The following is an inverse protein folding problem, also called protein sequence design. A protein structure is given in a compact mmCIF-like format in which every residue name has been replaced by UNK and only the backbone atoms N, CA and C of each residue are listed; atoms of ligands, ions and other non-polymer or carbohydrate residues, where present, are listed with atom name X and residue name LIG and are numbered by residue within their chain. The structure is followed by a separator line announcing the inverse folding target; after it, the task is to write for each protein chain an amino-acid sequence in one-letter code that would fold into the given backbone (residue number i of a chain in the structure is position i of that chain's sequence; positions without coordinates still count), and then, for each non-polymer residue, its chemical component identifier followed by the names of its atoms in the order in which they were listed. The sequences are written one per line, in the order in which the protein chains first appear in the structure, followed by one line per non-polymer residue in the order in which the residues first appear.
data_IF_782871755787
#
_entry.id   IF_782871755787
#
_cell.length_a   1.000
_cell.length_b   1.000
_cell.length_c   1.000
_cell.angle_alpha   90.00
_cell.angle_beta   90.00
_cell.angle_gamma   90.00
#
_symmetry.space_group_name_H-M   'P 1'
#
loop_
_entity.id
_entity.type
_entity.pdbx_description
1 polymer ?
#
# COMPACT_ATOMS: atom_id res chain seq x y z
N UNK A 1 10.63 -7.46 -21.17
CA UNK A 1 10.04 -5.87 -21.15
C UNK A 1 9.66 -6.24 -19.88
N UNK A 2 9.39 -4.96 -19.12
CA UNK A 2 8.73 -4.69 -17.55
C UNK A 2 7.53 -5.02 -18.02
N UNK A 3 6.89 -4.85 -18.73
CA UNK A 3 5.41 -4.84 -19.29
C UNK A 3 5.06 -6.64 -19.65
N UNK A 4 6.34 -7.30 -19.95
CA UNK A 4 5.89 -8.77 -20.19
C UNK A 4 5.72 -9.38 -19.08
N UNK A 5 6.80 -8.94 -18.00
CA UNK A 5 7.02 -9.61 -16.77
C UNK A 5 5.66 -9.23 -15.74
N UNK A 6 4.99 -7.85 -16.10
CA UNK A 6 3.63 -7.70 -15.23
C UNK A 6 2.33 -9.12 -15.92
N UNK A 7 2.26 -9.14 -17.50
CA UNK A 7 1.99 -9.94 -17.76
C UNK A 7 2.00 -11.56 -17.60
N UNK A 8 3.02 -11.64 -17.23
CA UNK A 8 3.79 -12.60 -16.64
C UNK A 8 3.19 -13.55 -14.94
N UNK A 9 2.75 -12.10 -14.63
CA UNK A 9 2.49 -12.32 -13.06
C UNK A 9 3.86 -12.37 -12.19
N UNK A 10 5.29 -11.85 -13.00
CA UNK A 10 6.84 -12.10 -12.43
C UNK A 10 6.70 -11.10 -11.19
N UNK A 11 5.69 -9.36 -11.46
CA UNK A 11 5.83 -8.20 -10.58
C UNK A 11 4.79 -8.37 -9.93
N UNK A 12 4.40 -8.47 -8.28
CA UNK A 12 3.43 -8.63 -7.10
C UNK A 12 3.35 -7.02 -6.48
N UNK A 13 4.09 -5.81 -6.93
CA UNK A 13 4.01 -4.81 -6.27
C UNK A 13 5.26 -4.03 -7.79
N UNK A 14 4.06 -2.58 -7.51
CA UNK A 14 5.46 -1.84 -8.10
C UNK A 14 5.17 -0.21 -7.03
N UNK A 15 6.79 0.28 -7.27
CA UNK A 15 6.94 1.04 -6.81
C UNK A 15 7.33 2.48 -7.81
N UNK A 16 6.12 3.48 -8.11
CA UNK A 16 6.51 4.24 -9.14
C UNK A 16 6.35 5.79 -8.48
N UNK A 17 8.22 6.26 -8.14
CA UNK A 17 7.91 7.80 -7.89
C UNK A 17 8.32 8.58 -8.52
N UNK A 18 7.75 9.34 -9.38
CA UNK A 18 7.80 10.09 -10.68
C UNK A 18 8.77 11.37 -9.84
N UNK A 19 9.81 11.80 -10.85
CA UNK A 19 10.60 13.10 -10.20
C UNK A 19 10.25 13.99 -11.36
N UNK A 20 9.63 14.99 -11.04
CA UNK A 20 8.79 16.24 -11.85
C UNK A 20 7.52 16.35 -12.11
N UNK A 21 7.26 17.47 -12.41
CA UNK A 21 6.10 17.95 -12.75
C UNK A 21 5.31 16.80 -13.86
N UNK A 22 5.92 16.85 -14.70
CA UNK A 22 5.27 16.55 -16.43
C UNK A 22 5.87 14.70 -16.29
N UNK A 23 5.10 13.68 -16.16
CA UNK A 23 5.09 12.48 -16.22
C UNK A 23 5.61 12.26 -17.25
N UNK A 24 6.38 10.80 -17.60
CA UNK A 24 7.31 10.46 -19.07
C UNK A 24 6.43 9.46 -19.61
N UNK A 25 6.05 9.80 -20.47
CA UNK A 25 4.91 8.72 -21.55
C UNK A 25 5.12 7.54 -21.19
N UNK A 26 6.42 6.78 -20.79
CA UNK A 26 6.91 5.32 -20.06
C UNK A 26 6.44 5.28 -18.52
N UNK A 27 5.87 6.34 -17.67
CA UNK A 27 5.43 6.04 -16.83
C UNK A 27 3.84 5.92 -16.74
N UNK A 28 3.45 6.58 -17.77
CA UNK A 28 1.75 6.37 -18.05
C UNK A 28 1.28 5.11 -18.39
N UNK A 29 2.33 4.93 -19.46
CA UNK A 29 2.07 3.40 -19.75
C UNK A 29 2.06 2.19 -19.12
N UNK A 30 3.02 2.53 -17.92
CA UNK A 30 3.18 1.58 -16.94
C UNK A 30 1.74 1.56 -15.71
N UNK A 31 1.88 2.44 -15.80
CA UNK A 31 1.11 2.87 -14.38
C UNK A 31 -0.49 2.02 -15.11
N UNK A 32 -0.60 2.04 -16.49
CA UNK A 32 -2.09 1.77 -16.90
C UNK A 32 -2.00 0.62 -17.01
N UNK A 33 -0.72 0.29 -17.49
CA UNK A 33 -0.58 -1.57 -17.39
C UNK A 33 -0.69 -2.37 -15.82
N UNK A 34 -0.07 -1.80 -15.04
CA UNK A 34 -0.33 -2.11 -13.43
C UNK A 34 -1.68 -1.93 -13.43
N UNK A 35 -2.47 -1.17 -13.72
CA UNK A 35 -4.02 -0.84 -13.03
C UNK A 35 -4.33 -2.09 -13.81
N UNK A 36 -4.15 -2.39 -14.96
CA UNK A 36 -5.18 -3.42 -16.04
C UNK A 36 -4.45 -4.90 -15.28
N UNK A 37 -3.40 -4.96 -14.96
CA UNK A 37 -3.18 -6.73 -14.46
C UNK A 37 -3.18 -6.78 -12.83
N UNK A 38 -4.23 -5.66 -11.91
CA UNK A 38 -4.27 -5.86 -10.35
C UNK A 38 -3.36 -5.63 -9.95
N UNK A 39 -2.02 -5.24 -10.23
CA UNK A 39 -1.13 -5.12 -9.69
C UNK A 39 -0.84 -3.91 -8.58
N UNK A 40 -0.87 -4.36 -7.68
CA UNK A 40 -0.65 -2.94 -6.28
C UNK A 40 0.83 -2.13 -6.44
N UNK A 41 0.45 -0.96 -6.41
CA UNK A 41 1.25 0.37 -6.48
C UNK A 41 1.18 1.19 -5.58
N UNK A 42 2.42 1.89 -5.88
CA UNK A 42 2.40 3.05 -4.80
C UNK A 42 3.17 4.08 -5.90
N UNK A 43 2.46 5.62 -5.87
CA UNK A 43 3.71 6.72 -6.73
C UNK A 43 4.38 7.62 -5.69
N UNK A 44 4.42 7.33 -4.27
CA UNK A 44 5.06 8.34 -3.21
C UNK A 44 6.29 7.32 -2.32
N UNK A 45 7.20 7.60 -2.00
CA UNK A 45 8.18 7.15 -1.27
C UNK A 45 7.46 6.95 0.17
N UNK A 46 6.98 8.03 1.03
CA UNK A 46 6.33 7.54 2.20
C UNK A 46 4.73 6.46 1.65
N UNK A 47 4.00 6.24 0.98
CA UNK A 47 3.66 5.21 0.27
C UNK A 47 3.96 4.32 0.53
N UNK A 48 5.22 3.91 -0.21
CA UNK A 48 6.50 3.00 -0.49
C UNK A 48 6.66 2.28 1.41
N UNK A 49 7.27 3.44 1.70
CA UNK A 49 7.65 3.15 3.31
C UNK A 49 6.51 2.25 3.78
N UNK A 50 5.29 2.79 4.20
CA UNK A 50 3.92 2.41 4.98
C UNK A 50 3.60 1.18 4.07
N UNK A 51 3.64 1.11 3.18
CA UNK A 51 3.26 -0.71 2.28
C UNK A 51 4.46 -1.87 2.34
N UNK A 52 5.73 -1.24 2.70
CA UNK A 52 6.84 -1.96 3.33
C UNK A 52 6.45 -2.34 4.70
N UNK A 53 6.39 -1.64 5.29
CA UNK A 53 6.09 -1.68 6.67
C UNK A 53 5.10 -2.59 7.09
N UNK A 54 3.99 -2.34 6.27
CA UNK A 54 2.56 -2.94 6.73
C UNK A 54 2.75 -4.89 6.01
N UNK A 55 3.53 -4.87 4.94
CA UNK A 55 4.15 -6.23 4.56
C UNK A 55 4.81 -7.23 5.54
N UNK A 56 5.76 -6.16 6.13
CA UNK A 56 6.57 -6.98 7.33
C UNK A 56 6.00 -7.23 8.53
N UNK A 57 4.76 -6.31 8.77
CA UNK A 57 3.92 -6.97 10.02
C UNK A 57 3.31 -8.12 9.26
N UNK A 58 2.35 -8.14 8.29
CA UNK A 58 2.18 -9.48 7.86
C UNK A 58 2.79 -10.69 7.77
N UNK A 59 3.83 -10.42 7.27
CA UNK A 59 5.02 -11.64 7.45
C UNK A 59 5.22 -11.97 8.94
N UNK A 60 5.56 -11.29 10.06
CA UNK A 60 6.08 -11.40 11.00
C UNK A 60 4.90 -11.75 12.24
N UNK A 61 3.48 -11.62 11.87
CA UNK A 61 2.67 -11.82 12.62
C UNK A 61 1.42 -12.03 12.10
N UNK A 62 0.51 -12.96 12.76
CA UNK A 62 -0.71 -13.28 12.06
C UNK A 62 -2.15 -11.81 12.40
N UNK A 63 -2.70 -11.32 11.74
CA UNK A 63 -3.44 -10.39 10.97
C UNK A 63 -4.99 -10.29 12.49
N UNK A 64 -4.58 -9.73 13.47
CA UNK A 64 -5.71 -9.79 14.10
C UNK A 64 -7.21 -8.46 13.70
N UNK A 65 -8.64 -9.14 14.61
CA UNK A 65 -9.75 -8.77 14.12
C UNK A 65 -10.02 -8.01 15.22
N UNK A 66 -10.88 -6.86 14.89
CA UNK A 66 -11.24 -6.41 16.31
C UNK A 66 -12.93 -5.45 15.94
N UNK A 67 -13.41 -5.85 16.35
CA UNK A 67 -14.94 -4.90 16.44
C UNK A 67 -14.82 -3.32 16.50
N UNK A 68 -15.61 -2.82 15.94
CA UNK A 68 -15.77 -1.32 15.87
C UNK A 68 -16.09 -1.16 17.49
N UNK A 69 -17.20 -1.84 17.91
CA UNK A 69 -17.46 -1.80 19.44
C UNK A 69 -16.44 -1.24 20.35
N UNK A 70 -15.46 -2.47 20.18
CA UNK A 70 -14.30 -2.48 21.19
C UNK A 70 -13.16 -1.03 21.18
N UNK A 71 -12.90 -0.46 20.12
CA UNK A 71 -12.53 0.43 19.77
C UNK A 71 -13.17 1.93 20.89
N UNK A 72 -14.90 1.91 20.46
CA UNK A 72 -15.31 3.34 20.60
C UNK A 72 -15.65 2.92 22.53
N UNK A 73 -15.47 1.65 22.90
CA UNK A 73 -15.33 1.15 24.18
C UNK A 73 -13.59 1.88 25.39
N UNK A 74 -12.35 1.57 24.07
CA UNK A 74 -11.39 1.90 24.60
C UNK A 74 -10.96 3.26 24.51
N UNK A 75 -11.76 3.69 23.60
CA UNK A 75 -11.88 5.53 23.91
C UNK A 75 -12.68 5.87 25.07
N UNK A 76 -13.38 5.59 25.33
CA UNK A 76 -14.50 5.93 26.53
C UNK A 76 -13.28 5.71 27.61
N UNK A 77 -12.93 4.49 28.13
CA UNK A 77 -12.09 4.27 29.25
C UNK A 77 -11.18 5.21 29.42
N UNK A 78 -10.43 5.66 28.05
CA UNK A 78 -9.13 6.50 28.35
C UNK A 78 -9.46 8.35 28.53
N UNK A 79 -10.81 8.24 28.28
CA UNK A 79 -11.43 9.34 28.89
C UNK A 79 -12.02 9.52 30.30
N UNK A 80 -12.32 8.67 30.94
CA UNK A 80 -12.33 8.19 32.71
C UNK A 80 -11.08 8.36 33.13
N UNK A 81 -10.20 7.58 32.68
CA UNK A 81 -9.01 7.84 33.37
C UNK A 81 -8.09 9.20 33.54
N UNK A 82 -8.32 9.90 32.85
CA UNK A 82 -7.60 11.31 32.63
C UNK A 82 -8.19 12.48 33.52
N UNK A 83 -9.29 11.91 35.21
CA UNK A 83 -9.52 12.42 35.96
C UNK A 83 -8.42 12.13 37.33
#
# INVERSE_FOLDING_TARGET
NILDLMKEGKIQLVINTPSGRIPRLDEVKIRSQVILYGIPYTTTIFGAIATVSGIEVLLKKKLKVKPLQEYYEAKKKKRVGSR
#
